data_IF_304350526198
#
_entry.id   IF_304350526198
#
_cell.length_a   1.000
_cell.length_b   1.000
_cell.length_c   1.000
_cell.angle_alpha   90.00
_cell.angle_beta   90.00
_cell.angle_gamma   90.00
#
_symmetry.space_group_name_H-M   'P 1'
#
loop_
_entity.id
_entity.type
_entity.pdbx_description
1 polymer ?
#
# COMPACT_ATOMS: atom_id res chain seq x y z
N UNK A 1 -55.13 59.58 41.71
CA UNK A 1 -54.36 59.79 42.65
C UNK A 1 -53.20 58.83 42.06
N UNK A 2 -51.87 59.95 41.90
CA UNK A 2 -50.49 59.86 41.79
C UNK A 2 -50.56 58.55 42.85
N UNK A 3 -48.81 58.36 42.52
CA UNK A 3 -47.58 58.97 42.17
C UNK A 3 -46.07 58.91 41.31
N UNK A 4 -45.69 59.53 41.40
CA UNK A 4 -44.23 59.64 41.02
C UNK A 4 -43.18 58.81 39.97
N UNK A 5 -42.41 58.67 39.44
CA UNK A 5 -41.82 60.02 38.91
C UNK A 5 -40.37 60.41 38.88
N UNK A 6 -39.76 61.17 37.78
CA UNK A 6 -38.32 62.13 37.51
C UNK A 6 -37.48 60.51 37.55
N UNK A 7 -36.25 61.10 36.38
CA UNK A 7 -35.97 62.34 35.74
C UNK A 7 -35.33 62.44 34.66
N UNK A 8 -35.12 63.05 34.18
CA UNK A 8 -34.22 63.98 32.64
C UNK A 8 -32.62 64.08 33.28
N UNK A 9 -31.72 64.68 33.01
CA UNK A 9 -31.44 64.95 31.23
C UNK A 9 -30.08 64.59 30.72
N UNK A 10 -29.79 64.75 29.52
CA UNK A 10 -28.82 65.67 29.06
C UNK A 10 -26.62 65.43 29.01
N UNK A 11 -26.45 64.96 28.02
CA UNK A 11 -26.13 65.09 26.88
C UNK A 11 -24.90 65.26 26.36
N UNK A 12 -24.40 65.39 24.94
CA UNK A 12 -24.10 65.40 24.20
C UNK A 12 -22.28 64.54 24.14
N UNK A 13 -21.80 63.77 23.20
CA UNK A 13 -20.86 64.45 22.29
C UNK A 13 -20.38 63.24 21.15
N UNK A 14 -20.89 64.11 20.04
CA UNK A 14 -19.62 63.22 18.84
C UNK A 14 -18.55 63.98 19.30
N UNK A 15 -17.18 63.94 18.56
CA UNK A 15 -17.10 63.61 17.33
C UNK A 15 -15.80 62.35 16.98
N UNK A 16 -16.14 62.15 15.47
CA UNK A 16 -14.87 61.91 14.88
C UNK A 16 -13.41 62.09 14.70
N UNK A 17 -12.41 61.35 15.02
CA UNK A 17 -11.25 60.98 14.66
C UNK A 17 -10.00 61.69 15.01
N UNK A 18 -9.01 60.87 15.33
CA UNK A 18 -7.81 61.48 14.04
C UNK A 18 -6.77 60.41 13.91
N UNK A 19 -6.60 60.29 12.75
CA UNK A 19 -5.65 59.87 12.69
C UNK A 19 -3.80 60.58 13.23
N UNK A 20 -2.75 59.65 13.39
CA UNK A 20 -1.34 59.96 13.03
C UNK A 20 -0.52 58.64 13.69
N UNK A 21 0.78 58.75 12.94
CA UNK A 21 1.74 57.33 12.81
C UNK A 21 2.62 57.10 14.43
N UNK A 22 2.98 56.07 14.36
CA UNK A 22 4.28 55.90 14.41
C UNK A 22 5.05 54.69 15.39
N UNK A 23 5.14 53.33 15.46
CA UNK A 23 6.69 53.04 15.83
C UNK A 23 6.64 52.15 16.58
N UNK A 24 7.20 51.19 16.59
CA UNK A 24 8.51 50.38 16.82
C UNK A 24 7.86 48.74 17.45
N UNK A 25 8.53 47.95 16.69
CA UNK A 25 9.54 47.05 16.85
C UNK A 25 9.68 45.77 16.18
N UNK A 26 10.82 45.46 14.75
CA UNK A 26 11.59 44.69 14.95
C UNK A 26 11.21 43.27 15.67
N UNK A 27 11.28 42.15 13.93
CA UNK A 27 11.99 40.79 14.14
C UNK A 27 11.95 40.75 12.50
N UNK A 28 13.07 40.36 12.24
CA UNK A 28 13.61 39.96 10.99
C UNK A 28 12.85 38.29 10.76
N UNK A 29 12.94 38.31 9.25
CA UNK A 29 12.68 37.12 8.57
C UNK A 29 12.96 35.43 8.72
N UNK A 30 11.96 34.35 8.45
CA UNK A 30 11.99 34.28 6.45
C UNK A 30 10.99 33.51 5.93
N UNK A 31 10.69 34.24 4.38
CA UNK A 31 11.13 33.50 3.78
C UNK A 31 10.27 31.98 3.89
N UNK A 32 8.95 32.09 3.25
CA UNK A 32 7.71 31.04 2.64
C UNK A 32 9.08 30.07 1.73
N UNK A 33 9.45 29.00 1.78
CA UNK A 33 9.89 27.82 1.16
C UNK A 33 9.25 27.68 0.21
N UNK A 34 9.39 27.69 -0.98
CA UNK A 34 8.74 27.57 -2.11
C UNK A 34 8.71 25.86 -2.46
N UNK A 35 7.71 24.81 -1.51
CA UNK A 35 7.63 23.84 -1.65
C UNK A 35 7.64 23.36 -2.68
N UNK A 36 8.48 22.64 -3.45
CA UNK A 36 8.52 22.02 -4.69
C UNK A 36 7.11 21.58 -5.23
N UNK A 37 6.41 22.55 -6.41
CA UNK A 37 5.38 21.90 -6.79
C UNK A 37 5.54 20.49 -7.40
N UNK A 38 4.78 19.54 -6.64
CA UNK A 38 4.21 18.70 -7.50
C UNK A 38 4.01 18.15 -8.68
N UNK A 39 5.01 17.60 -9.54
CA UNK A 39 4.71 17.15 -10.92
C UNK A 39 3.02 17.14 -11.26
N UNK A 40 2.18 18.10 -11.81
CA UNK A 40 1.32 17.77 -11.89
C UNK A 40 1.31 16.26 -12.94
N UNK A 41 0.49 15.78 -12.71
CA UNK A 41 0.28 14.25 -12.90
C UNK A 41 -1.17 14.59 -14.28
N UNK A 42 -0.99 13.93 -15.41
CA UNK A 42 -1.62 14.29 -16.60
C UNK A 42 -3.17 13.75 -15.95
N UNK A 43 -4.07 14.78 -15.84
CA UNK A 43 -5.38 15.29 -15.81
C UNK A 43 -6.12 14.16 -16.37
N UNK A 44 -5.94 12.83 -15.98
CA UNK A 44 -7.48 11.86 -16.51
C UNK A 44 -8.67 12.68 -16.07
N UNK A 45 -9.41 13.05 -16.72
CA UNK A 45 -11.01 13.44 -16.53
C UNK A 45 -11.62 12.53 -16.50
N UNK A 46 -11.94 11.79 -15.11
CA UNK A 46 -13.16 10.80 -14.39
C UNK A 46 -13.51 10.66 -13.56
N UNK A 47 -14.52 11.24 -14.06
CA UNK A 47 -15.62 11.29 -13.57
C UNK A 47 -15.40 11.59 -11.87
N UNK A 48 -14.54 13.30 -11.63
CA UNK A 48 -13.95 13.49 -10.50
C UNK A 48 -15.18 13.97 -9.97
N UNK A 49 -15.31 13.62 -8.38
CA UNK A 49 -16.15 13.79 -7.46
C UNK A 49 -16.80 13.12 -6.08
N UNK A 50 -16.81 11.81 -6.70
CA UNK A 50 -17.35 11.10 -6.30
C UNK A 50 -15.95 10.26 -4.90
N UNK A 51 -16.21 10.41 -3.64
CA UNK A 51 -15.21 9.82 -2.84
C UNK A 51 -14.63 8.42 -2.91
N UNK A 52 -13.30 8.37 -3.57
CA UNK A 52 -13.39 6.79 -3.06
C UNK A 52 -13.07 5.99 -1.53
N UNK A 53 -13.33 5.01 -1.75
CA UNK A 53 -13.68 3.94 -0.54
C UNK A 53 -12.52 3.60 -0.52
N UNK A 54 -12.02 4.05 0.91
CA UNK A 54 -10.74 3.12 1.80
C UNK A 54 -10.99 1.37 1.59
N UNK A 55 -12.24 1.25 1.96
CA UNK A 55 -12.42 -0.17 2.55
C UNK A 55 -12.14 -1.10 0.88
N UNK A 56 -12.56 -0.74 0.07
CA UNK A 56 -12.91 -1.19 -1.61
C UNK A 56 -11.56 -1.48 -1.89
N UNK A 57 -10.45 -0.16 -1.67
CA UNK A 57 -9.18 0.08 -2.03
C UNK A 57 -8.39 -0.81 -1.51
N UNK A 58 -8.93 -1.19 -0.34
CA UNK A 58 -8.37 -2.27 1.03
C UNK A 58 -8.57 -3.74 0.28
N UNK A 59 -10.10 -3.91 0.28
CA UNK A 59 -10.22 -5.44 -0.46
C UNK A 59 -9.72 -5.54 -1.53
N UNK A 60 -9.51 -5.06 -2.72
CA UNK A 60 -8.88 -4.78 -3.26
C UNK A 60 -7.22 -5.19 -3.38
N UNK A 61 -6.71 -4.63 -2.53
CA UNK A 61 -5.17 -4.84 -2.44
C UNK A 61 -4.99 -6.52 -1.44
N UNK A 62 -6.30 -6.82 -0.91
CA UNK A 62 -5.81 -7.94 -0.03
C UNK A 62 -6.36 -8.92 -1.41
N UNK A 63 -7.24 -9.02 -2.25
CA UNK A 63 -7.51 -10.07 -3.29
C UNK A 63 -6.77 -10.25 -4.20
N UNK A 64 -5.90 -9.14 -4.58
CA UNK A 64 -4.97 -8.94 -6.27
C UNK A 64 -3.61 -8.40 -5.77
N UNK A 65 -3.53 -8.87 -4.41
CA UNK A 65 -2.06 -8.36 -3.93
C UNK A 65 -0.99 -8.28 -5.09
N UNK A 66 -0.54 -9.06 -6.48
CA UNK A 66 0.21 -9.16 -7.51
C UNK A 66 0.17 -7.86 -8.28
N UNK A 67 -1.00 -7.91 -8.39
CA UNK A 67 -1.11 -7.32 -9.86
C UNK A 67 -1.50 -5.39 -9.74
N UNK A 68 -1.22 -4.94 -8.68
CA UNK A 68 -1.17 -3.78 -8.43
C UNK A 68 -2.62 -2.85 -8.31
N UNK A 69 -4.01 -3.37 -9.12
CA UNK A 69 -5.11 -2.96 -9.10
C UNK A 69 -5.77 -2.07 -8.08
N UNK A 70 -5.00 -1.63 -6.84
CA UNK A 70 -5.63 -1.08 -5.50
C UNK A 70 -4.96 0.04 -6.01
N UNK A 71 -3.74 0.57 -6.34
CA UNK A 71 -3.70 1.79 -7.05
C UNK A 71 -3.79 2.56 -8.04
N UNK A 72 -4.14 1.59 -9.13
CA UNK A 72 -4.79 1.90 -10.39
C UNK A 72 -6.28 2.21 -9.73
N UNK A 73 -7.36 1.57 -9.12
CA UNK A 73 -8.28 2.15 -8.29
C UNK A 73 -8.18 3.37 -7.36
N UNK A 74 -7.00 3.85 -7.15
CA UNK A 74 -6.64 4.78 -6.20
C UNK A 74 -6.32 6.51 -7.46
N UNK A 75 -6.31 5.80 -8.41
CA UNK A 75 -5.75 6.91 -10.09
C UNK A 75 -4.10 6.95 -9.88
N UNK A 76 -3.23 6.02 -9.58
CA UNK A 76 -2.03 6.30 -9.55
C UNK A 76 -1.79 5.14 -10.74
N UNK A 77 -0.69 5.92 -11.48
CA UNK A 77 -0.63 5.34 -12.49
C UNK A 77 0.55 4.18 -12.75
N UNK A 78 1.20 4.23 -11.62
CA UNK A 78 2.42 3.00 -11.11
C UNK A 78 1.68 1.18 -10.71
N UNK A 79 -0.13 1.33 -10.75
CA UNK A 79 -0.59 0.23 -10.71
C UNK A 79 -0.85 -0.24 -12.05
N UNK A 80 -1.01 1.02 -13.20
CA UNK A 80 -0.97 0.08 -14.44
C UNK A 80 -0.02 -0.33 -14.85
N UNK A 81 0.92 0.50 -14.59
CA UNK A 81 2.41 -0.28 -15.18
C UNK A 81 2.59 -1.49 -14.78
N UNK A 82 1.72 -2.06 -13.32
CA UNK A 82 2.24 -3.13 -12.52
C UNK A 82 1.39 -3.93 -12.84
N UNK A 83 -0.11 -3.75 -13.28
CA UNK A 83 -0.95 -4.73 -14.04
C UNK A 83 -0.43 -5.13 -15.37
N UNK A 84 0.48 -4.51 -16.27
CA UNK A 84 0.74 -5.06 -17.48
C UNK A 84 2.02 -6.01 -17.26
N UNK A 85 3.07 -5.20 -16.31
CA UNK A 85 3.82 -6.65 -16.19
C UNK A 85 3.38 -8.07 -15.46
N UNK A 86 2.01 -7.94 -15.18
CA UNK A 86 1.71 -9.34 -14.31
C UNK A 86 1.21 -9.71 -15.33
N UNK A 87 0.63 -9.09 -16.16
CA UNK A 87 -0.31 -9.62 -17.24
C UNK A 87 0.86 -10.40 -18.50
N UNK A 88 2.08 -9.57 -18.70
CA UNK A 88 2.38 -10.01 -19.47
C UNK A 88 3.50 -10.99 -18.57
N UNK A 89 3.63 -11.04 -17.80
CA UNK A 89 4.41 -12.37 -16.70
C UNK A 89 3.61 -13.92 -16.97
N UNK A 90 1.96 -13.50 -16.66
CA UNK A 90 1.20 -14.88 -16.44
C UNK A 90 1.46 -15.07 -18.29
N UNK A 91 1.39 -14.18 -19.38
CA UNK A 91 1.33 -14.69 -20.80
C UNK A 91 2.63 -15.59 -21.01
N UNK A 92 4.13 -14.92 -20.38
CA UNK A 92 5.34 -15.27 -20.55
C UNK A 92 5.67 -17.02 -19.91
N UNK A 93 4.45 -16.85 -18.85
CA UNK A 93 4.61 -18.41 -18.18
C UNK A 93 4.31 -19.87 -18.67
N UNK A 94 3.36 -19.07 -20.12
CA UNK A 94 3.16 -20.09 -20.86
C UNK A 94 4.53 -20.63 -21.85
N UNK A 95 5.23 -19.98 -21.97
CA UNK A 95 5.88 -20.36 -22.88
C UNK A 95 7.02 -21.23 -22.25
N UNK A 96 7.51 -22.30 -22.90
CA UNK A 96 8.58 -22.76 -22.06
C UNK A 96 9.72 -22.45 -21.93
N UNK A 97 11.17 -22.27 -21.16
CA UNK A 97 12.49 -22.32 -20.54
C UNK A 97 11.98 -20.06 -20.75
N UNK A 98 11.07 -19.33 -21.08
CA UNK A 98 10.47 -18.11 -20.47
C UNK A 98 10.08 -18.21 -18.91
N UNK A 99 9.12 -19.45 -19.01
CA UNK A 99 8.56 -19.53 -17.44
C UNK A 99 9.04 -19.70 -16.37
N UNK A 100 10.29 -20.03 -16.18
CA UNK A 100 11.46 -19.56 -15.20
C UNK A 100 11.48 -18.31 -14.83
N UNK A 101 11.85 -17.34 -16.58
CA UNK A 101 11.87 -15.84 -15.65
C UNK A 101 10.48 -15.36 -15.40
N UNK A 102 9.28 -15.74 -16.33
CA UNK A 102 8.37 -15.34 -15.99
C UNK A 102 8.06 -15.41 -14.11
N UNK A 103 8.27 -16.71 -13.50
CA UNK A 103 8.59 -17.46 -12.21
C UNK A 103 9.42 -15.62 -11.52
N UNK A 104 10.21 -15.64 -11.52
CA UNK A 104 11.04 -14.95 -10.43
C UNK A 104 10.65 -13.72 -10.94
N UNK A 105 9.32 -12.98 -11.94
CA UNK A 105 8.90 -11.71 -12.30
C UNK A 105 8.05 -11.68 -11.32
N UNK A 106 7.27 -12.95 -11.10
CA UNK A 106 5.92 -12.96 -10.02
C UNK A 106 6.59 -13.19 -8.76
N UNK A 107 7.45 -13.61 -8.76
CA UNK A 107 7.78 -13.63 -7.08
C UNK A 107 7.97 -12.35 -6.49
N UNK A 108 9.20 -11.00 -7.22
CA UNK A 108 8.62 -9.88 -6.96
C UNK A 108 8.06 -9.00 -7.10
N UNK A 109 6.89 -9.60 -7.69
CA UNK A 109 5.54 -8.57 -7.72
C UNK A 109 4.59 -8.92 -6.48
N UNK A 110 4.77 -10.47 -6.29
CA UNK A 110 4.48 -10.68 -4.87
C UNK A 110 4.65 -10.08 -4.12
N UNK A 111 6.59 -9.90 -3.90
CA UNK A 111 6.87 -9.04 -2.74
C UNK A 111 6.67 -7.83 -2.53
N UNK A 112 6.45 -6.83 -3.84
CA UNK A 112 6.34 -6.11 -3.97
C UNK A 112 4.78 -5.42 -3.46
N UNK A 113 3.74 -6.38 -3.99
CA UNK A 113 2.61 -6.52 -3.56
C UNK A 113 2.35 -6.60 -2.08
N UNK A 114 3.08 -7.33 -1.47
CA UNK A 114 2.94 -7.37 0.11
C UNK A 114 3.31 -5.91 0.95
N UNK A 115 4.84 -5.46 0.28
CA UNK A 115 4.94 -4.21 0.65
C UNK A 115 4.08 -3.01 0.78
N UNK A 116 3.45 -3.02 -0.68
CA UNK A 116 2.54 -1.87 -0.83
C UNK A 116 0.94 -2.36 -0.73
N UNK A 117 0.71 -3.61 -0.15
CA UNK A 117 -0.58 -3.33 1.00
C UNK A 117 -0.44 -2.92 2.38
N UNK A 118 0.74 -2.62 2.73
CA UNK A 118 0.88 -2.11 3.71
C UNK A 118 1.03 -1.26 4.19
N UNK A 119 1.80 -0.32 2.87
CA UNK A 119 1.70 1.22 2.10
C UNK A 119 0.43 1.62 2.29
N UNK A 120 -0.35 1.26 1.14
CA UNK A 120 -1.63 1.48 1.27
C UNK A 120 -2.38 1.86 2.31
N UNK A 121 -2.20 0.97 3.66
CA UNK A 121 -3.22 1.21 4.98
C UNK A 121 -2.58 2.73 5.61
N UNK A 122 -1.49 3.40 5.31
CA UNK A 122 -1.18 4.41 5.44
C UNK A 122 -2.04 5.60 4.34
N UNK A 123 -2.09 5.11 3.19
CA UNK A 123 -2.74 6.14 2.41
C UNK A 123 -3.95 6.48 3.21
N UNK A 124 -4.47 8.34 3.24
CA UNK A 124 -5.57 8.55 3.42
C UNK A 124 -6.11 9.42 2.47
N UNK A 125 -5.38 9.79 1.27
CA UNK A 125 -5.63 10.81 0.34
C UNK A 125 -5.69 9.62 -1.37
N UNK A 126 -6.78 9.94 -2.21
CA UNK A 126 -6.48 9.65 -3.52
C UNK A 126 -5.03 10.14 -4.62
N UNK A 127 -4.95 9.38 -5.86
CA UNK A 127 -4.17 9.78 -6.41
C UNK A 127 -4.04 11.55 -7.02
N UNK A 128 -5.12 11.92 -6.71
CA UNK A 128 -5.96 13.46 -7.37
C UNK A 128 -5.78 14.58 -5.68
N UNK A 129 -4.99 14.04 -4.79
CA UNK A 129 -5.32 14.58 -3.25
C UNK A 129 -6.22 14.63 -2.78
N UNK A 130 -7.65 14.09 -3.15
CA UNK A 130 -9.42 13.98 -2.03
C UNK A 130 -9.17 12.97 -1.28
N UNK A 131 -9.39 13.44 -0.23
CA UNK A 131 -9.80 12.64 0.78
C UNK A 131 -10.62 10.84 0.82
N UNK A 132 -9.59 9.61 1.01
CA UNK A 132 -10.82 9.12 0.60
C UNK A 132 -11.56 8.84 2.04
N UNK A 133 -12.87 8.30 1.36
CA UNK A 133 -14.11 8.05 2.13
C UNK A 133 -13.84 6.64 3.57
N UNK A 134 -13.93 7.38 4.60
CA UNK A 134 -13.58 6.29 5.71
C UNK A 134 -14.63 6.36 6.41
N UNK A 135 -15.50 5.30 7.10
CA UNK A 135 -16.09 5.69 8.29
C UNK A 135 -15.60 4.68 9.32
N UNK A 136 -15.92 4.86 10.61
CA UNK A 136 -15.52 4.22 11.97
C UNK A 136 -15.89 2.84 11.98
N UNK A 137 -16.90 2.18 11.25
CA UNK A 137 -16.85 0.63 10.71
C UNK A 137 -16.14 0.57 9.62
N UNK A 138 -15.59 1.00 9.12
CA UNK A 138 -14.73 0.82 7.76
C UNK A 138 -12.73 0.75 8.29
N UNK A 139 -12.72 1.22 9.25
CA UNK A 139 -11.63 1.53 10.06
C UNK A 139 -11.52 0.25 10.71
N UNK A 140 -12.43 -0.20 11.59
CA UNK A 140 -12.46 -1.67 12.18
C UNK A 140 -12.33 -2.68 11.32
N UNK A 141 -13.15 -2.87 9.88
CA UNK A 141 -13.08 -3.52 8.61
C UNK A 141 -11.34 -4.11 8.25
N UNK A 142 -11.03 -2.45 8.19
CA UNK A 142 -9.37 -2.50 7.38
C UNK A 142 -8.51 -3.13 8.60
N UNK A 143 -8.69 -2.87 10.20
CA UNK A 143 -7.87 -3.58 10.47
C UNK A 143 -7.96 -4.86 11.22
N UNK A 144 -9.46 -5.29 10.50
CA UNK A 144 -9.73 -7.19 10.46
C UNK A 144 -8.88 -7.91 9.43
N UNK A 145 -9.26 -6.70 8.27
CA UNK A 145 -8.60 -7.09 7.02
C UNK A 145 -6.75 -7.31 6.62
N UNK A 146 -6.24 -6.52 7.59
CA UNK A 146 -4.75 -6.61 8.05
C UNK A 146 -4.36 -7.71 8.62
N UNK A 147 -4.84 -8.08 10.04
CA UNK A 147 -4.77 -9.28 11.02
C UNK A 147 -4.87 -10.72 9.81
N UNK A 148 -5.66 -10.23 8.87
CA UNK A 148 -6.25 -11.45 8.04
C UNK A 148 -4.69 -11.85 7.14
N UNK A 149 -4.33 -10.92 6.67
CA UNK A 149 -3.52 -10.74 5.93
C UNK A 149 -2.27 -11.04 6.36
N UNK A 150 -2.31 -10.92 7.30
CA UNK A 150 -0.52 -10.82 7.88
C UNK A 150 -0.77 -12.97 8.30
N UNK A 151 -2.12 -13.50 9.05
CA UNK A 151 -2.17 -14.93 9.24
C UNK A 151 -1.87 -15.54 7.96
N UNK A 152 -2.46 -15.02 6.85
CA UNK A 152 -2.48 -15.35 5.48
C UNK A 152 -0.80 -15.95 5.00
N UNK A 153 -0.34 -14.57 5.25
CA UNK A 153 0.77 -14.42 4.72
C UNK A 153 2.04 -15.43 6.00
N UNK A 154 1.58 -15.87 6.99
CA UNK A 154 2.48 -17.05 8.20
C UNK A 154 1.89 -18.55 7.67
N UNK A 155 0.93 -18.40 6.93
CA UNK A 155 0.31 -19.78 6.77
C UNK A 155 1.15 -19.99 5.45
N UNK A 156 0.93 -19.15 4.55
CA UNK A 156 1.89 -19.87 3.05
C UNK A 156 3.57 -20.12 3.73
N UNK A 157 4.13 -18.88 4.63
CA UNK A 157 5.52 -19.37 4.65
C UNK A 157 5.95 -20.56 5.35
N UNK A 158 4.51 -21.05 6.40
CA UNK A 158 4.50 -22.42 6.96
C UNK A 158 4.05 -23.55 6.20
N UNK A 159 3.33 -22.83 4.98
CA UNK A 159 3.49 -24.10 3.84
C UNK A 159 4.67 -24.32 3.08
N UNK A 160 5.16 -23.58 2.71
CA UNK A 160 6.63 -23.16 2.40
C UNK A 160 7.62 -23.91 3.21
N UNK A 161 7.60 -23.55 4.20
CA UNK A 161 8.90 -24.62 4.92
C UNK A 161 8.23 -26.33 4.97
N UNK A 162 6.76 -26.93 5.24
CA UNK A 162 6.33 -27.87 4.88
C UNK A 162 6.63 -28.78 3.66
N UNK A 163 6.46 -28.31 2.92
CA UNK A 163 6.85 -28.22 1.10
C UNK A 163 8.19 -28.61 1.50
N UNK A 164 9.12 -27.89 1.72
CA UNK A 164 10.65 -28.50 1.83
C UNK A 164 10.87 -29.14 2.49
N UNK A 165 10.54 -29.52 3.68
CA UNK A 165 10.70 -30.40 5.10
C UNK A 165 10.39 -31.91 4.31
N UNK A 166 8.85 -31.86 3.24
CA UNK A 166 8.40 -33.07 2.48
C UNK A 166 9.35 -33.61 1.38
N UNK A 167 9.90 -32.68 0.50
CA UNK A 167 10.50 -32.67 -0.68
C UNK A 167 11.81 -33.28 0.37
N UNK A 168 12.48 -32.97 0.99
CA UNK A 168 13.59 -33.52 1.61
C UNK A 168 13.45 -34.98 1.89
N UNK A 169 12.49 -35.08 2.77
CA UNK A 169 12.08 -36.34 3.50
C UNK A 169 11.70 -37.22 2.38
N UNK A 170 10.96 -37.18 1.16
CA UNK A 170 11.02 -37.66 0.20
C UNK A 170 12.13 -38.21 -0.29
N UNK A 171 12.98 -37.52 -0.90
CA UNK A 171 14.38 -37.46 -1.26
C UNK A 171 15.05 -38.84 -0.15
N UNK A 172 15.41 -38.38 0.58
CA UNK A 172 15.83 -39.34 1.88
C UNK A 172 15.23 -40.67 1.57
N UNK A 173 13.67 -40.55 1.67
CA UNK A 173 13.18 -42.04 1.16
C UNK A 173 13.29 -42.52 0.11
N UNK A 174 13.48 -41.92 -1.09
CA UNK A 174 13.73 -42.62 -2.22
C UNK A 174 15.26 -43.38 -2.50
N UNK A 175 15.96 -42.66 -1.82
CA UNK A 175 17.80 -42.68 -1.90
C UNK A 175 17.98 -43.98 -0.61
N UNK A 176 17.29 -43.88 -0.04
CA UNK A 176 17.30 -45.53 0.93
C UNK A 176 16.29 -46.40 -0.05
N UNK A 177 15.31 -45.87 -0.97
CA UNK A 177 14.99 -47.24 -1.09
C UNK A 177 15.97 -47.87 -2.67
N UNK A 178 16.41 -46.94 -3.24
CA UNK A 178 17.24 -47.66 -4.43
C UNK A 178 18.69 -47.59 -4.09
N UNK A 179 18.63 -47.71 -2.80
CA UNK A 179 20.46 -48.18 -2.37
C UNK A 179 20.96 -49.01 -2.51
N UNK A 180 20.29 -50.28 -2.28
CA UNK A 180 20.50 -51.83 -2.74
C UNK A 180 20.77 -51.98 -3.84
N UNK A 181 20.68 -51.53 -4.96
CA UNK A 181 20.92 -51.80 -6.22
C UNK A 181 22.53 -51.30 -6.53
N UNK A 182 23.30 -50.45 -6.22
CA UNK A 182 24.21 -50.12 -7.00
C UNK A 182 25.39 -50.45 -5.90
N UNK A 183 25.81 -51.20 -4.96
CA UNK A 183 27.09 -51.90 -4.48
C UNK A 183 27.11 -53.09 -4.30
N UNK A 184 26.29 -53.35 -5.97
CA UNK A 184 26.57 -54.94 -6.65
C UNK A 184 27.72 -55.45 -7.35
N UNK A 185 28.57 -53.95 -7.79
CA UNK A 185 29.27 -54.47 -8.99
C UNK A 185 30.72 -54.08 -9.25
N UNK A 186 31.73 -53.88 -7.65
CA UNK A 186 32.64 -53.44 -7.32
C UNK A 186 33.80 -54.34 -7.04
N UNK A 187 33.18 -55.71 -6.54
CA UNK A 187 34.12 -56.94 -5.93
C UNK A 187 34.57 -58.28 -6.45
N UNK A 188 34.98 -57.40 -8.10
CA UNK A 188 35.18 -58.84 -8.87
C UNK A 188 36.78 -58.63 -9.33
N UNK A 189 37.14 -57.84 -9.65
CA UNK A 189 38.30 -57.44 -9.92
C UNK A 189 39.72 -57.14 -9.20
N UNK A 190 39.85 -57.69 -8.13
CA UNK A 190 40.79 -57.98 -7.39
C UNK A 190 41.41 -59.10 -6.78
N UNK A 191 41.56 -60.05 -7.86
CA UNK A 191 42.11 -61.40 -7.64
C UNK A 191 42.92 -62.12 -8.55
N UNK A 192 44.33 -61.14 -8.89
CA UNK A 192 45.71 -62.24 -10.13
C UNK A 192 45.97 -60.91 -10.07
N UNK A 193 47.24 -60.86 -9.19
CA UNK A 193 48.43 -61.20 -9.64
C UNK A 193 49.95 -60.78 -8.44
#
# INVERSE_FOLDING_TARGET
>A
MEPNGTAKPTSDNEPSAPSDKGKSVESAEPKSEERPAAPAHHKSAHKDDEPRSRLAMMLLAFFTVPTGLARVYIGEQIGLVRFWVYVGAVVLSVVPFLNVLAGLVMIVLMVWGVADFFILRTVQEDGVGAPLHTTKRDDKAVSILTILFIIALALVALSIVALIGLTLFGLSLLDSATSPFNTGENYYYDSSY
#
